data_IF_323300375431
#
_entry.id   IF_323300375431
#
_cell.length_a   1.000
_cell.length_b   1.000
_cell.length_c   1.000
_cell.angle_alpha   90.00
_cell.angle_beta   90.00
_cell.angle_gamma   90.00
#
_symmetry.space_group_name_H-M   'P 1'
#
loop_
_entity.id
_entity.type
_entity.pdbx_description
1 polymer ?
#
# COMPACT_ATOMS: atom_id res chain seq x y z
N UNK A 1 19.05 -22.84 13.23
CA UNK A 1 18.27 -23.99 11.89
C UNK A 1 17.00 -23.89 11.51
N UNK A 2 16.60 -23.57 10.52
CA UNK A 2 14.92 -23.69 10.09
C UNK A 2 14.28 -25.04 10.03
N UNK A 3 13.53 -25.79 10.94
CA UNK A 3 12.85 -26.55 10.89
C UNK A 3 11.27 -26.81 10.01
N UNK A 4 10.83 -27.01 8.76
CA UNK A 4 9.81 -27.27 8.52
C UNK A 4 8.79 -28.40 8.66
N UNK A 5 8.02 -28.56 9.80
CA UNK A 5 7.59 -29.73 10.25
C UNK A 5 6.27 -29.73 9.07
N UNK A 6 5.45 -28.82 9.29
CA UNK A 6 4.41 -28.98 8.23
C UNK A 6 4.22 -27.25 7.78
N UNK A 7 3.70 -26.47 6.63
CA UNK A 7 3.40 -25.25 5.99
C UNK A 7 2.50 -24.78 6.91
N UNK A 8 1.35 -25.36 7.54
CA UNK A 8 0.20 -25.44 7.49
C UNK A 8 -0.26 -25.56 9.10
N UNK A 9 0.60 -26.34 9.86
CA UNK A 9 0.89 -26.13 11.24
C UNK A 9 1.90 -25.62 12.13
N UNK A 10 3.11 -25.73 12.02
CA UNK A 10 4.12 -25.42 12.64
C UNK A 10 5.86 -25.33 11.41
N UNK A 11 6.01 -24.05 11.62
CA UNK A 11 7.39 -23.46 11.51
C UNK A 11 8.23 -22.94 12.71
N UNK A 12 8.63 -23.82 13.07
CA UNK A 12 10.24 -23.39 14.25
C UNK A 12 11.49 -22.66 13.51
N UNK A 13 11.40 -21.39 13.66
CA UNK A 13 12.94 -20.98 13.18
C UNK A 13 13.67 -20.58 14.41
N UNK A 14 14.76 -21.23 14.48
CA UNK A 14 15.78 -20.84 14.64
C UNK A 14 16.63 -20.01 14.46
N UNK A 15 16.85 -18.70 14.83
CA UNK A 15 17.12 -17.47 14.02
C UNK A 15 18.30 -17.56 14.79
N UNK A 16 19.24 -17.17 13.60
CA UNK A 16 20.55 -16.51 14.93
C UNK A 16 19.99 -15.18 15.43
N UNK A 17 21.00 -15.17 17.22
CA UNK A 17 20.98 -14.36 18.10
C UNK A 17 21.15 -12.67 17.44
N UNK A 18 21.21 -12.40 16.26
CA UNK A 18 21.31 -11.23 15.61
C UNK A 18 20.55 -9.82 15.82
N UNK A 19 19.01 -10.20 17.07
CA UNK A 19 18.39 -8.99 16.96
C UNK A 19 18.53 -9.29 18.80
N UNK A 20 19.13 -10.26 19.49
CA UNK A 20 19.75 -10.06 20.61
C UNK A 20 17.91 -11.00 21.28
N UNK A 21 17.05 -10.91 20.62
CA UNK A 21 15.82 -11.62 21.16
C UNK A 21 15.43 -13.17 20.90
N UNK A 22 15.50 -14.39 21.27
CA UNK A 22 15.09 -15.75 21.12
C UNK A 22 13.68 -15.59 20.53
N UNK A 23 13.62 -16.51 19.54
CA UNK A 23 11.84 -16.70 18.86
C UNK A 23 10.82 -17.24 19.98
N UNK A 24 10.84 -18.06 20.85
CA UNK A 24 10.48 -18.29 21.85
C UNK A 24 9.84 -16.47 22.33
N UNK A 25 10.24 -15.64 22.65
CA UNK A 25 9.83 -14.83 23.15
C UNK A 25 8.59 -14.34 22.20
N UNK A 26 8.15 -14.52 21.21
CA UNK A 26 7.03 -13.90 20.55
C UNK A 26 5.95 -14.47 21.14
N UNK A 27 6.19 -14.54 22.46
CA UNK A 27 4.61 -14.94 23.41
C UNK A 27 4.12 -13.65 23.83
N UNK A 28 5.40 -13.02 23.68
CA UNK A 28 5.17 -11.40 24.32
C UNK A 28 3.94 -10.52 23.43
N UNK A 29 3.18 -11.08 22.11
CA UNK A 29 2.51 -10.94 21.42
C UNK A 29 1.09 -10.87 21.98
N UNK A 30 0.98 -11.98 22.89
CA UNK A 30 0.00 -12.69 23.23
C UNK A 30 -0.90 -11.57 24.24
N UNK A 31 0.09 -11.09 25.14
CA UNK A 31 0.01 -10.04 26.29
C UNK A 31 -0.39 -8.59 25.91
N UNK A 32 0.20 -8.47 25.05
CA UNK A 32 -0.25 -7.09 24.37
C UNK A 32 -1.52 -5.84 25.18
N UNK A 33 -1.61 -5.32 24.71
CA UNK A 33 -2.63 -4.49 25.67
C UNK A 33 -3.73 -5.01 26.36
N UNK A 34 -4.17 -6.20 26.29
CA UNK A 34 -5.43 -6.87 26.58
C UNK A 34 -4.99 -8.01 27.73
N UNK A 35 -3.86 -7.69 28.14
CA UNK A 35 -3.48 -9.00 29.10
C UNK A 35 -3.95 -9.22 30.62
N UNK A 36 -5.09 -8.69 31.13
CA UNK A 36 -5.65 -8.44 32.19
C UNK A 36 -7.08 -9.09 32.31
N UNK A 37 -7.58 -9.92 31.27
CA UNK A 37 -8.50 -10.35 31.34
C UNK A 37 -8.55 -12.03 30.67
N UNK A 38 -9.76 -12.97 30.97
CA UNK A 38 -9.52 -13.77 30.14
C UNK A 38 -10.17 -14.10 28.59
N UNK A 39 -10.85 -13.11 27.93
CA UNK A 39 -10.78 -13.06 26.82
C UNK A 39 -9.85 -12.40 26.17
N UNK A 40 -9.13 -11.75 26.85
CA UNK A 40 -7.48 -10.94 26.56
C UNK A 40 -6.52 -12.47 26.04
N UNK A 41 -6.59 -13.29 26.99
CA UNK A 41 -5.29 -14.49 26.60
C UNK A 41 -5.91 -15.50 24.86
N UNK A 42 -7.24 -15.37 25.48
CA UNK A 42 -8.20 -16.23 24.43
C UNK A 42 -7.95 -14.99 22.77
N UNK A 43 -8.76 -14.13 22.98
CA UNK A 43 -7.99 -13.41 21.68
C UNK A 43 -6.38 -13.41 21.55
N UNK A 44 -5.53 -12.98 22.12
CA UNK A 44 -3.64 -13.28 21.73
C UNK A 44 -3.19 -14.77 21.86
N UNK A 45 -4.11 -15.57 21.59
CA UNK A 45 -3.89 -17.08 21.23
C UNK A 45 -4.42 -17.45 19.74
N UNK A 46 -5.26 -16.06 19.22
CA UNK A 46 -6.04 -16.31 18.19
C UNK A 46 -4.83 -16.76 17.18
N UNK A 47 -5.44 -17.28 16.14
CA UNK A 47 -4.83 -18.04 14.43
C UNK A 47 -5.89 -18.72 13.63
N UNK A 48 -5.64 -18.18 12.38
CA UNK A 48 -5.90 -19.17 11.17
C UNK A 48 -5.18 -19.44 10.50
N UNK A 49 -5.09 -20.97 10.17
CA UNK A 49 -3.89 -21.72 9.64
C UNK A 49 -2.93 -21.31 9.96
N UNK A 50 -1.93 -20.81 9.32
CA UNK A 50 -0.21 -20.75 9.93
C UNK A 50 -0.07 -19.38 10.25
N UNK A 51 -1.00 -18.56 10.12
CA UNK A 51 -1.30 -16.98 10.56
C UNK A 51 -1.45 -17.08 12.02
N UNK A 52 -0.67 -16.37 13.01
CA UNK A 52 -0.59 -15.77 14.05
C UNK A 52 -1.61 -14.47 14.30
N UNK A 53 -2.57 -14.37 15.07
CA UNK A 53 -3.37 -12.91 14.77
C UNK A 53 -3.09 -12.33 16.40
N UNK A 54 -3.20 -12.47 17.22
CA UNK A 54 -3.02 -11.73 18.64
C UNK A 54 -4.57 -11.03 18.55
N UNK A 55 -4.27 -10.27 19.68
CA UNK A 55 -5.06 -9.23 19.78
C UNK A 55 -5.45 -8.45 19.00
N UNK A 56 -4.54 -7.87 18.74
CA UNK A 56 -4.52 -6.23 17.76
C UNK A 56 -5.03 -7.20 16.27
N UNK A 57 -4.60 -8.64 15.86
CA UNK A 57 -4.82 -9.28 14.41
C UNK A 57 -5.60 -9.47 14.63
N UNK A 58 -6.67 -9.67 15.20
CA UNK A 58 -8.35 -10.41 15.30
C UNK A 58 -8.91 -8.73 15.73
N UNK A 59 -8.69 -8.00 16.20
CA UNK A 59 -9.25 -6.63 16.43
C UNK A 59 -9.25 -5.98 14.63
N UNK A 60 -8.61 -5.95 14.53
CA UNK A 60 -7.79 -5.81 12.67
C UNK A 60 -8.81 -6.72 11.80
N UNK A 61 -8.45 -8.02 11.98
CA UNK A 61 -9.69 -8.74 10.99
C UNK A 61 -11.11 -8.21 11.15
N UNK A 62 -11.74 -8.05 12.30
CA UNK A 62 -12.66 -8.24 12.72
C UNK A 62 -13.57 -6.75 11.88
N UNK A 63 -12.84 -5.15 12.25
CA UNK A 63 -13.14 -4.11 12.08
C UNK A 63 -13.09 -3.98 10.45
N UNK A 64 -11.98 -4.87 9.66
CA UNK A 64 -12.08 -4.80 7.93
C UNK A 64 -13.32 -5.87 7.72
N UNK A 65 -13.39 -6.74 8.02
CA UNK A 65 -14.56 -7.68 7.88
C UNK A 65 -15.94 -6.90 7.68
N UNK A 66 -16.01 -6.06 8.89
CA UNK A 66 -17.25 -5.54 8.90
C UNK A 66 -17.00 -4.34 7.70
N UNK A 67 -16.04 -3.79 7.59
CA UNK A 67 -16.06 -3.15 6.31
C UNK A 67 -16.16 -3.73 5.05
N UNK A 68 -16.01 -4.50 4.47
CA UNK A 68 -16.15 -5.51 3.47
C UNK A 68 -17.44 -6.24 3.47
N UNK A 69 -18.24 -6.49 4.91
CA UNK A 69 -19.60 -6.68 4.62
C UNK A 69 -20.50 -5.75 4.01
N UNK A 70 -20.11 -4.79 4.68
CA UNK A 70 -21.02 -2.99 4.53
C UNK A 70 -21.06 -3.24 2.93
N UNK A 71 -19.48 -3.12 2.35
CA UNK A 71 -19.54 -3.02 1.03
C UNK A 71 -20.32 -3.95 0.33
N UNK A 72 -20.42 -5.47 0.22
CA UNK A 72 -20.58 -6.48 -0.37
C UNK A 72 -22.16 -6.20 0.24
N UNK A 73 -22.81 -5.99 0.83
CA UNK A 73 -24.31 -5.81 0.98
C UNK A 73 -25.20 -4.83 0.18
N UNK A 74 -24.06 -3.76 0.27
CA UNK A 74 -24.81 -2.57 0.09
C UNK A 74 -24.64 -2.36 -2.06
N UNK A 75 -23.13 -3.29 -2.48
CA UNK A 75 -23.35 -3.79 -3.88
C UNK A 75 -24.66 -4.54 -4.24
N UNK A 76 -24.91 -5.81 -2.93
CA UNK A 76 -25.81 -6.76 -3.50
C UNK A 76 -27.01 -6.43 -3.59
N UNK A 77 -27.43 -5.33 -2.24
CA UNK A 77 -28.53 -4.90 -2.44
C UNK A 77 -29.00 -3.78 -3.78
N UNK A 78 -27.84 -3.21 -4.47
CA UNK A 78 -27.82 -2.45 -5.35
C UNK A 78 -28.39 -3.54 -6.90
N UNK A 79 -28.46 -4.48 -6.64
CA UNK A 79 -28.57 -5.49 -8.06
C UNK A 79 -30.08 -6.66 -6.93
N UNK A 80 -31.01 -5.36 -6.10
CA UNK A 80 -32.47 -6.19 -6.00
C UNK A 80 -31.63 -7.57 -4.86
N UNK A 81 -30.70 -7.66 -4.63
CA UNK A 81 -30.37 -8.98 -3.98
C UNK A 81 -30.45 -9.93 -4.94
N UNK A 82 -30.35 -10.41 -6.11
CA UNK A 82 -29.95 -11.08 -7.17
C UNK A 82 -28.84 -11.93 -7.55
N UNK A 83 -28.61 -13.07 -6.75
CA UNK A 83 -27.13 -13.42 -7.05
C UNK A 83 -26.24 -13.45 -8.22
N UNK A 84 -27.70 -13.79 -9.18
CA UNK A 84 -26.79 -13.87 -10.43
C UNK A 84 -26.40 -12.90 -11.32
N UNK A 85 -27.39 -11.26 -10.96
CA UNK A 85 -27.04 -9.91 -11.11
C UNK A 85 -25.82 -9.41 -10.54
N UNK A 86 -25.56 -10.04 -9.37
CA UNK A 86 -24.38 -9.93 -8.15
C UNK A 86 -23.20 -9.78 -8.90
N UNK A 87 -23.11 -11.78 -9.12
CA UNK A 87 -22.20 -12.14 -9.76
C UNK A 87 -21.73 -11.49 -11.07
N UNK A 88 -22.59 -11.55 -11.80
CA UNK A 88 -22.27 -10.83 -13.56
C UNK A 88 -22.12 -9.61 -13.19
N UNK A 89 -22.51 -8.57 -12.37
CA UNK A 89 -22.08 -6.88 -12.15
C UNK A 89 -20.94 -6.72 -11.38
N UNK A 90 -20.65 -8.04 -10.96
CA UNK A 90 -19.53 -7.50 -9.48
C UNK A 90 -18.42 -6.46 -9.84
N UNK A 91 -17.37 -6.57 -11.12
CA UNK A 91 -16.95 -5.99 -11.50
C UNK A 91 -17.11 -4.30 -11.68
N UNK A 92 -18.61 -3.77 -11.97
CA UNK A 92 -19.25 -2.42 -11.91
C UNK A 92 -19.75 -2.40 -10.65
N UNK A 93 -20.24 -3.09 -9.68
CA UNK A 93 -20.67 -2.63 -8.74
C UNK A 93 -19.78 -1.55 -7.88
N UNK A 94 -20.72 -0.68 -6.86
CA UNK A 94 -19.56 0.24 -5.96
C UNK A 94 -20.36 0.68 -4.58
N UNK A 95 -19.98 0.62 -3.91
CA UNK A 95 -20.39 1.42 -2.74
C UNK A 95 -19.40 3.05 -2.81
N UNK A 96 -20.13 3.95 -3.17
CA UNK A 96 -20.17 5.27 -3.53
C UNK A 96 -20.12 6.53 -2.34
N UNK A 97 -19.10 7.66 -2.23
CA UNK A 97 -18.94 8.26 -1.49
C UNK A 97 -20.23 9.39 -1.16
N UNK A 98 -20.72 9.83 0.19
CA UNK A 98 -21.62 10.91 -0.57
C UNK A 98 -21.17 12.11 -1.62
N UNK A 99 -22.49 12.45 -2.07
CA UNK A 99 -22.88 13.44 -3.19
C UNK A 99 -21.79 15.07 -2.77
N UNK A 100 -21.74 15.89 -3.22
CA UNK A 100 -21.40 17.25 -3.34
C UNK A 100 -22.02 18.33 -2.58
N UNK A 101 -23.69 17.88 -2.41
CA UNK A 101 -24.39 18.45 -1.47
C UNK A 101 -24.46 18.27 -0.51
N UNK A 102 -23.75 17.52 0.15
CA UNK A 102 -23.65 16.80 1.89
C UNK A 102 -22.36 17.46 2.33
N UNK A 103 -21.52 17.97 1.31
CA UNK A 103 -20.16 18.45 1.62
C UNK A 103 -19.66 17.48 2.79
N UNK A 104 -19.08 17.60 4.11
CA UNK A 104 -18.28 16.65 5.22
C UNK A 104 -19.41 16.44 5.89
N UNK A 105 -20.64 16.87 6.04
CA UNK A 105 -21.68 15.99 6.95
C UNK A 105 -21.94 14.64 6.74
N UNK A 106 -22.84 13.95 7.88
CA UNK A 106 -22.72 12.78 7.40
C UNK A 106 -23.75 12.76 7.33
N UNK A 107 -24.04 12.05 5.40
CA UNK A 107 -25.40 11.60 4.91
C UNK A 107 -26.57 10.75 5.45
N UNK A 108 -27.56 10.64 4.84
CA UNK A 108 -28.30 9.38 5.08
C UNK A 108 -27.67 8.16 4.23
N UNK A 109 -28.18 7.30 4.97
CA UNK A 109 -27.48 5.93 5.03
C UNK A 109 -26.97 5.38 3.54
N UNK A 110 -28.06 5.65 2.76
CA UNK A 110 -27.80 4.92 1.32
C UNK A 110 -27.69 6.35 0.63
N UNK A 111 -27.62 7.55 0.94
CA UNK A 111 -26.65 8.37 0.04
C UNK A 111 -25.30 8.88 0.38
N UNK A 112 -24.85 7.46 0.72
CA UNK A 112 -23.25 7.65 1.17
C UNK A 112 -22.73 7.63 2.43
N UNK A 113 -23.58 7.78 3.48
CA UNK A 113 -23.58 7.11 4.81
C UNK A 113 -22.71 5.98 5.27
N UNK A 114 -23.31 4.96 4.44
CA UNK A 114 -22.78 3.52 4.47
C UNK A 114 -21.02 3.64 4.07
N UNK A 115 -21.30 4.34 3.17
CA UNK A 115 -19.69 4.76 2.59
C UNK A 115 -18.52 4.86 3.79
N UNK A 116 -18.98 6.48 4.51
CA UNK A 116 -18.29 6.77 5.27
C UNK A 116 -18.30 5.60 6.84
N UNK A 117 -19.33 5.03 6.50
CA UNK A 117 -19.18 3.91 8.04
C UNK A 117 -18.31 3.04 7.72
N UNK A 118 -18.10 2.41 6.47
CA UNK A 118 -17.60 0.89 5.87
C UNK A 118 -16.19 1.86 6.19
N UNK A 119 -15.67 2.90 5.32
CA UNK A 119 -14.06 3.65 5.29
C UNK A 119 -13.63 3.55 6.56
N UNK A 120 -14.68 4.19 7.94
CA UNK A 120 -13.84 4.12 8.74
C UNK A 120 -14.11 2.69 9.72
N UNK A 121 -14.71 1.62 9.42
CA UNK A 121 -13.99 -0.04 9.92
C UNK A 121 -12.91 0.12 9.20
N UNK A 122 -12.74 0.17 7.92
CA UNK A 122 -11.40 -0.07 6.81
C UNK A 122 -10.43 0.67 7.68
N UNK A 123 -10.18 1.64 7.55
CA UNK A 123 -9.24 3.25 8.43
C UNK A 123 -8.85 2.19 9.73
N UNK A 124 -10.07 1.62 10.45
CA UNK A 124 -9.41 1.33 12.02
C UNK A 124 -8.58 0.17 11.71
N UNK A 125 -9.20 -0.78 11.05
CA UNK A 125 -8.50 -2.13 10.35
C UNK A 125 -7.46 -1.70 10.34
N UNK A 126 -6.87 -0.92 9.26
CA UNK A 126 -5.18 -0.96 9.02
C UNK A 126 -4.56 -0.42 10.08
N UNK A 127 -5.11 0.46 10.98
CA UNK A 127 -4.31 1.46 11.56
C UNK A 127 -4.30 0.08 12.82
N UNK A 128 -5.27 -0.71 12.82
CA UNK A 128 -4.52 -2.11 13.80
C UNK A 128 -3.99 -2.80 13.30
N UNK A 129 -3.56 -2.71 12.54
CA UNK A 129 -2.88 -3.78 11.64
C UNK A 129 -1.33 -3.59 12.00
N UNK A 130 -1.44 -2.16 11.09
CA UNK A 130 0.00 -1.34 11.60
C UNK A 130 0.42 -1.12 12.81
N UNK A 131 -0.20 -1.06 14.26
CA UNK A 131 -0.11 -1.07 15.17
C UNK A 131 0.82 -2.36 15.83
N UNK A 132 -0.10 -3.52 15.06
CA UNK A 132 0.48 -5.01 15.35
C UNK A 132 1.75 -5.05 14.52
N UNK A 133 1.70 -4.80 13.28
CA UNK A 133 3.24 -4.50 12.77
C UNK A 133 4.22 -4.27 13.35
N UNK A 134 3.84 -3.07 14.07
CA UNK A 134 4.91 -2.05 14.72
C UNK A 134 5.41 -2.66 16.38
N UNK A 135 4.47 -3.26 16.33
CA UNK A 135 4.93 -3.60 18.36
C UNK A 135 5.18 -4.67 17.96
N UNK A 136 4.96 -5.74 17.31
CA UNK A 136 5.73 -7.14 16.82
C UNK A 136 7.21 -7.38 16.52
N UNK A 137 7.16 -5.95 15.97
CA UNK A 137 9.01 -5.84 15.67
C UNK A 137 9.44 -5.44 16.34
N UNK A 138 9.19 -4.26 17.27
CA UNK A 138 9.95 -4.03 18.39
C UNK A 138 9.96 -5.02 19.21
N UNK A 139 8.73 -5.99 19.68
CA UNK A 139 9.37 -6.90 20.54
C UNK A 139 9.90 -7.80 20.50
N UNK A 140 10.36 -8.66 18.97
CA UNK A 140 11.18 -8.90 18.53
C UNK A 140 12.51 -8.76 18.42
N UNK A 141 12.89 -7.57 18.83
CA UNK A 141 14.42 -6.71 18.25
C UNK A 141 14.14 -6.40 17.11
N UNK A 142 13.78 -6.28 16.49
CA UNK A 142 13.63 -6.26 14.85
C UNK A 142 13.48 -4.82 14.58
N UNK A 143 13.91 -3.83 13.69
CA UNK A 143 14.40 -2.59 13.60
C UNK A 143 12.28 -2.69 13.05
N UNK A 144 12.09 -1.70 12.64
CA UNK A 144 10.68 -0.91 12.64
C UNK A 144 10.03 -0.53 11.69
N UNK A 145 11.62 -0.95 10.54
CA UNK A 145 10.86 -0.24 8.94
C UNK A 145 10.14 -1.00 8.61
N UNK A 146 9.81 -2.03 8.68
CA UNK A 146 8.44 -2.58 7.89
C UNK A 146 7.16 -1.78 8.44
N UNK A 147 7.43 -1.61 9.43
CA UNK A 147 6.16 -0.21 10.04
C UNK A 147 6.21 0.81 9.46
N UNK A 148 7.01 1.30 9.44
CA UNK A 148 7.36 2.80 8.42
C UNK A 148 7.03 2.43 7.23
N UNK A 149 7.39 1.38 6.46
CA UNK A 149 6.92 1.27 4.79
C UNK A 149 5.21 1.50 5.01
N UNK A 150 5.38 0.55 5.55
CA UNK A 150 3.67 0.25 5.74
C UNK A 150 2.84 1.71 6.02
N UNK A 151 3.45 2.62 6.96
CA UNK A 151 3.10 3.85 7.19
C UNK A 151 2.98 4.71 5.81
N UNK A 152 3.85 4.58 5.05
CA UNK A 152 4.28 5.40 3.78
C UNK A 152 2.84 4.90 2.98
N UNK A 153 2.42 4.15 2.81
CA UNK A 153 1.16 3.30 2.49
C UNK A 153 -0.06 3.60 2.61
N UNK A 154 -0.04 3.81 3.99
CA UNK A 154 -1.22 4.76 4.85
C UNK A 154 -1.31 6.14 4.34
N UNK A 155 -0.31 6.58 4.74
CA UNK A 155 -0.13 8.13 3.74
C UNK A 155 -0.78 8.49 2.54
N UNK A 156 -1.08 7.50 1.83
CA UNK A 156 -0.98 7.61 0.27
C UNK A 156 -3.06 7.12 0.44
N UNK A 157 -3.33 6.60 1.35
CA UNK A 157 -4.73 6.19 1.39
C UNK A 157 -5.56 7.34 2.53
N UNK A 158 -5.02 7.70 3.33
CA UNK A 158 -5.57 8.70 3.91
C UNK A 158 -5.37 10.09 3.13
N UNK A 159 -4.73 10.40 2.80
CA UNK A 159 -4.51 11.41 1.35
C UNK A 159 -5.79 11.22 0.47
N UNK A 160 -6.39 10.11 -0.22
CA UNK A 160 -7.31 9.35 -1.06
C UNK A 160 -8.87 9.76 -0.38
N UNK A 161 -9.00 9.48 0.49
CA UNK A 161 -10.06 8.99 1.11
C UNK A 161 -9.96 9.79 2.47
N UNK A 162 -9.16 10.94 3.15
CA UNK A 162 -10.11 11.44 4.46
C UNK A 162 -8.95 12.84 4.15
N UNK A 163 -7.76 13.13 3.91
CA UNK A 163 -6.83 14.12 4.38
C UNK A 163 -7.41 15.47 2.84
N UNK A 164 -7.16 14.71 1.48
CA UNK A 164 -7.64 15.43 0.65
C UNK A 164 -9.12 15.67 0.75
N UNK A 165 -10.03 14.86 0.86
CA UNK A 165 -11.67 15.12 0.93
C UNK A 165 -11.78 16.39 1.64
N UNK A 166 -11.03 16.34 3.05
CA UNK A 166 -11.13 16.95 4.32
C UNK A 166 -10.77 18.90 3.44
N UNK A 167 -9.37 19.06 2.98
CA UNK A 167 -9.02 20.20 1.99
C UNK A 167 -9.99 20.61 1.16
N UNK A 168 -10.67 19.61 0.43
CA UNK A 168 -11.71 20.03 -0.91
C UNK A 168 -12.95 19.97 -0.29
N UNK A 169 -13.06 20.46 0.89
CA UNK A 169 -14.54 20.23 1.42
C UNK A 169 -15.82 19.81 1.34
N UNK A 170 -15.34 18.30 0.54
CA UNK A 170 -16.58 17.79 0.39
C UNK A 170 -15.94 15.78 0.07
N UNK A 171 -17.04 14.79 0.68
CA UNK A 171 -16.37 13.72 0.83
C UNK A 171 -16.53 13.01 -0.39
N UNK A 172 -17.22 13.42 -1.66
CA UNK A 172 -17.37 13.30 -2.82
C UNK A 172 -16.43 13.34 -3.71
N UNK A 173 -15.50 13.95 -3.44
CA UNK A 173 -13.79 14.13 -3.90
C UNK A 173 -13.00 12.47 -3.42
N UNK A 174 -13.39 11.99 -2.76
CA UNK A 174 -13.37 10.46 -2.11
C UNK A 174 -13.32 9.52 -3.19
N UNK A 175 -12.77 8.31 -3.67
CA UNK A 175 -12.50 6.83 -4.11
C UNK A 175 -13.93 6.38 -3.70
N UNK A 176 -14.21 5.59 -4.48
CA UNK A 176 -15.40 4.93 -4.58
C UNK A 176 -14.93 3.39 -4.23
N UNK A 177 -15.43 2.82 -3.24
CA UNK A 177 -15.46 1.10 -3.12
C UNK A 177 -16.17 0.57 -4.31
N UNK A 178 -14.99 0.11 -5.16
CA UNK A 178 -15.57 -0.61 -6.38
C UNK A 178 -14.44 -1.17 -7.45
N UNK A 179 -14.87 -2.21 -8.02
CA UNK A 179 -13.25 -2.49 -8.80
C UNK A 179 -13.77 -1.37 -9.60
N UNK A 180 -13.72 -1.28 -10.96
CA UNK A 180 -14.01 -0.72 -12.18
C UNK A 180 -14.43 0.89 -11.84
N UNK A 181 -15.76 1.05 -11.26
CA UNK A 181 -15.67 2.69 -10.65
C UNK A 181 -14.50 3.04 -9.50
N UNK A 182 -13.17 2.79 -9.14
CA UNK A 182 -12.38 3.51 -8.88
C UNK A 182 -11.21 3.24 -9.77
N UNK A 183 -11.45 2.70 -10.94
CA UNK A 183 -10.38 3.02 -12.28
C UNK A 183 -11.39 3.83 -13.03
N UNK A 184 -12.89 3.79 -12.88
CA UNK A 184 -13.59 5.41 -13.74
C UNK A 184 -12.81 6.45 -12.61
N UNK A 185 -13.52 6.28 -11.53
CA UNK A 185 -12.85 7.74 -10.90
C UNK A 185 -11.05 8.49 -11.23
N UNK A 186 -10.51 7.12 -11.22
CA UNK A 186 -8.91 7.74 -11.48
C UNK A 186 -8.74 8.59 -13.06
N UNK A 187 -9.56 8.06 -13.68
CA UNK A 187 -9.67 8.12 -15.53
C UNK A 187 -10.28 10.08 -15.08
N UNK A 188 -11.30 10.15 -14.63
CA UNK A 188 -12.40 11.45 -14.59
C UNK A 188 -11.26 11.84 -14.16
N UNK A 189 -10.50 11.99 -12.81
CA UNK A 189 -9.50 12.26 -11.99
C UNK A 189 -8.20 13.48 -12.67
N UNK A 190 -7.98 12.63 -13.16
CA UNK A 190 -6.92 12.79 -14.12
C UNK A 190 -7.37 13.54 -14.98
N UNK A 191 -8.76 13.60 -16.19
CA UNK A 191 -8.73 14.42 -16.79
C UNK A 191 -9.15 15.96 -16.50
N UNK A 192 -10.05 15.86 -15.26
CA UNK A 192 -10.21 17.28 -14.32
C UNK A 192 -8.93 18.21 -14.14
N UNK A 193 -8.19 17.59 -14.08
CA UNK A 193 -7.29 18.52 -13.32
C UNK A 193 -5.46 18.06 -14.30
N UNK A 194 -6.62 17.88 -15.65
CA UNK A 194 -5.30 18.63 -16.73
C UNK A 194 -4.24 17.93 -17.23
N UNK A 195 -4.48 16.23 -17.19
CA UNK A 195 -3.87 15.44 -17.29
C UNK A 195 -2.86 14.67 -16.03
N UNK A 196 -2.91 13.89 -15.64
CA UNK A 196 -2.26 13.82 -14.01
C UNK A 196 -0.69 13.15 -14.69
N UNK A 197 -0.30 12.79 -16.01
CA UNK A 197 1.10 12.81 -16.35
C UNK A 197 1.86 14.08 -16.36
N UNK A 198 1.39 14.80 -16.60
CA UNK A 198 2.11 16.40 -16.04
C UNK A 198 2.58 16.91 -14.65
N UNK A 199 1.94 15.77 -13.34
CA UNK A 199 2.22 16.03 -12.30
C UNK A 199 3.68 15.58 -11.93
N UNK A 200 4.40 16.55 -11.53
CA UNK A 200 6.30 16.10 -11.56
C UNK A 200 6.14 14.86 -10.34
N UNK A 201 4.78 15.09 -8.82
CA UNK A 201 4.95 14.10 -8.41
C UNK A 201 4.55 12.66 -8.58
N UNK A 202 3.85 12.53 -9.91
CA UNK A 202 3.52 11.37 -10.13
C UNK A 202 4.61 10.68 -11.26
N UNK A 203 5.61 11.48 -11.72
CA UNK A 203 6.41 11.38 -12.69
C UNK A 203 7.28 10.53 -11.45
N UNK A 204 7.81 11.34 -10.64
CA UNK A 204 8.77 10.72 -9.16
C UNK A 204 8.10 9.71 -8.80
N UNK A 205 7.09 9.46 -8.08
CA UNK A 205 6.06 8.40 -8.06
C UNK A 205 6.07 7.18 -8.87
N UNK A 206 5.69 7.17 -10.25
CA UNK A 206 6.11 6.67 -11.38
C UNK A 206 7.76 5.76 -11.39
N UNK A 207 8.45 7.12 -11.30
CA UNK A 207 10.18 6.66 -11.16
C UNK A 207 10.56 5.24 -10.20
N UNK A 208 9.98 5.86 -8.75
CA UNK A 208 10.29 4.82 -7.68
C UNK A 208 9.53 3.70 -7.73
N UNK A 209 8.66 3.70 -8.67
CA UNK A 209 7.70 2.23 -8.23
C UNK A 209 8.23 1.19 -9.28
N UNK A 210 8.38 1.45 -10.56
CA UNK A 210 9.22 1.34 -11.96
C UNK A 210 10.85 1.20 -11.36
N UNK A 211 11.37 1.94 -10.62
CA UNK A 211 12.73 1.36 -9.92
C UNK A 211 12.72 0.57 -9.05
N UNK A 212 11.89 0.66 -8.26
CA UNK A 212 10.99 -0.73 -7.25
C UNK A 212 11.01 -2.20 -7.85
N UNK A 213 10.24 -2.08 -9.14
CA UNK A 213 10.11 -3.46 -9.60
C UNK A 213 11.52 -4.07 -10.36
N UNK A 214 12.34 -2.86 -11.16
CA UNK A 214 13.60 -3.27 -11.56
C UNK A 214 14.72 -3.79 -10.30
N UNK A 215 14.59 -3.03 -9.03
CA UNK A 215 16.00 -3.66 -8.22
C UNK A 215 14.95 -4.70 -7.59
N UNK A 216 13.85 -5.31 -7.54
CA UNK A 216 13.47 -6.27 -7.34
C UNK A 216 13.50 -7.61 -8.04
N UNK A 217 13.66 -6.92 -10.04
CA UNK A 217 14.33 -8.30 -10.57
C UNK A 217 15.78 -8.06 -10.38
N UNK A 218 16.20 -7.07 -9.95
CA UNK A 218 17.95 -7.27 -10.41
C UNK A 218 18.63 -8.07 -9.26
N UNK A 219 18.03 -8.00 -8.06
CA UNK A 219 17.91 -8.46 -6.75
C UNK A 219 18.01 -9.97 -6.48
N UNK A 220 16.38 -10.59 -7.14
CA UNK A 220 16.22 -11.93 -7.34
C UNK A 220 16.95 -12.71 -8.44
N UNK A 221 17.70 -12.10 -9.31
CA UNK A 221 18.15 -12.77 -10.56
C UNK A 221 19.73 -12.83 -9.91
N UNK A 222 20.16 -11.81 -9.43
CA UNK A 222 21.61 -12.31 -8.42
C UNK A 222 21.68 -13.35 -7.59
N UNK A 223 20.18 -12.80 -6.56
CA UNK A 223 20.69 -14.42 -5.18
C UNK A 223 20.29 -15.49 -6.25
N UNK A 224 19.51 -15.52 -7.28
CA UNK A 224 19.52 -17.24 -7.73
C UNK A 224 20.44 -17.37 -8.33
N UNK A 225 21.35 -16.70 -9.49
CA UNK A 225 22.25 -16.68 -10.26
C UNK A 225 24.21 -17.32 -9.04
N UNK A 226 23.54 -16.84 -8.26
CA UNK A 226 24.62 -16.59 -7.16
C UNK A 226 24.23 -17.78 -5.65
N UNK A 227 23.44 -18.01 -5.84
CA UNK A 227 22.65 -19.43 -4.40
C UNK A 227 23.67 -20.14 -4.20
N UNK A 228 24.41 -21.04 -5.68
CA UNK A 228 25.45 -22.10 -5.32
C UNK A 228 26.33 -21.66 -4.50
N UNK A 229 26.75 -20.39 -4.00
CA UNK A 229 27.44 -19.66 -3.62
C UNK A 229 26.84 -19.06 -1.29
N UNK A 230 25.85 -19.31 -1.78
CA UNK A 230 25.04 -18.98 -0.15
C UNK A 230 24.21 -17.78 -0.29
N UNK A 231 24.23 -17.22 -1.33
CA UNK A 231 23.46 -16.07 -1.64
C UNK A 231 22.38 -15.96 -1.08
N UNK A 232 21.77 -17.06 -1.05
CA UNK A 232 20.19 -16.95 -0.73
C UNK A 232 20.03 -16.80 0.83
N UNK A 233 21.12 -17.13 1.37
CA UNK A 233 20.76 -17.02 3.10
C UNK A 233 21.50 -15.44 3.30
N UNK A 234 20.82 -14.75 3.25
CA UNK A 234 20.65 -13.47 3.04
C UNK A 234 21.68 -12.59 4.25
N UNK A 235 20.82 -13.11 5.25
CA UNK A 235 21.27 -12.81 6.91
C UNK A 235 22.11 -13.05 7.10
N UNK A 236 23.16 -14.33 6.96
CA UNK A 236 24.21 -14.72 7.18
C UNK A 236 25.72 -14.07 6.07
N UNK A 237 25.09 -13.84 4.91
CA UNK A 237 26.21 -12.93 4.75
C UNK A 237 26.29 -11.88 4.62
N UNK A 238 24.90 -10.72 5.14
CA UNK A 238 25.38 -9.73 5.86
C UNK A 238 26.61 -10.08 7.40
N UNK A 239 26.49 -10.57 7.95
CA UNK A 239 26.83 -11.29 9.16
C UNK A 239 28.31 -11.67 9.35
N UNK A 240 28.23 -12.38 7.89
CA UNK A 240 29.81 -12.79 7.61
C UNK A 240 29.28 -13.00 6.04
N UNK A 241 30.05 -11.90 5.27
CA UNK A 241 30.17 -12.01 3.95
C UNK A 241 30.66 -13.11 3.58
N UNK A 242 30.25 -13.77 2.71
CA UNK A 242 30.65 -14.99 2.00
C UNK A 242 30.90 -14.83 0.88
N UNK A 243 31.16 -15.52 -0.21
CA UNK A 243 31.63 -15.63 -1.75
C UNK A 243 30.25 -15.63 -2.65
N UNK A 244 29.36 -15.62 -2.22
CA UNK A 244 27.71 -15.36 -2.86
C UNK A 244 27.22 -14.15 -2.87
N UNK A 245 27.17 -13.01 -1.90
CA UNK A 245 27.23 -11.66 -1.63
C UNK A 245 28.18 -10.97 -2.74
N UNK A 246 29.90 -10.83 -2.66
CA UNK A 246 30.55 -10.70 -3.30
C UNK A 246 30.90 -11.00 -4.86
N UNK A 247 30.14 -12.28 -5.19
CA UNK A 247 29.88 -12.58 -6.76
C UNK A 247 28.90 -11.77 -6.86
N UNK A 248 27.96 -11.57 -5.99
CA UNK A 248 26.78 -10.89 -6.66
C UNK A 248 27.39 -8.98 -7.01
N UNK A 249 27.88 -8.57 -6.48
CA UNK A 249 28.10 -7.29 -5.82
C UNK A 249 29.03 -7.16 -6.96
N UNK A 250 30.14 -7.91 -7.24
CA UNK A 250 31.15 -7.77 -7.94
C UNK A 250 30.53 -7.60 -9.74
N UNK A 251 29.33 -8.37 -10.08
CA UNK A 251 28.61 -8.63 -11.42
C UNK A 251 28.54 -7.28 -11.74
N UNK A 252 27.67 -6.59 -10.65
CA UNK A 252 27.43 -5.47 -10.93
C UNK A 252 28.26 -4.30 -11.18
N UNK A 253 28.72 -4.05 -10.28
CA UNK A 253 30.27 -3.06 -10.49
C UNK A 253 31.46 -2.91 -11.89
N UNK A 254 31.61 -4.77 -12.45
CA UNK A 254 31.97 -4.63 -13.60
C UNK A 254 31.49 -4.29 -14.22
N UNK A 255 29.77 -4.23 -14.51
CA UNK A 255 28.83 -4.53 -15.65
C UNK A 255 28.20 -2.43 -15.80
N UNK A 256 27.85 -2.32 -14.72
CA UNK A 256 27.59 -1.06 -14.61
C UNK A 256 28.38 0.16 -14.00
N UNK A 257 29.59 -0.46 -13.15
CA UNK A 257 30.60 0.46 -12.47
C UNK A 257 30.26 0.71 -10.98
N UNK A 258 29.04 0.39 -10.42
CA UNK A 258 28.79 0.83 -9.29
C UNK A 258 28.01 -0.53 -8.41
N UNK A 259 27.65 -0.88 -7.37
CA UNK A 259 26.78 -1.93 -7.13
C UNK A 259 26.77 -1.37 -5.05
N UNK A 260 25.42 -2.30 -4.60
CA UNK A 260 24.73 -2.17 -3.18
C UNK A 260 25.67 -3.40 -2.86
N UNK A 261 25.87 -3.36 -1.24
CA UNK A 261 25.88 -4.61 -0.72
C UNK A 261 24.88 -5.47 -0.51
N UNK A 262 24.89 -6.58 0.44
CA UNK A 262 23.86 -7.45 0.94
C UNK A 262 22.91 -6.49 1.30
N UNK A 263 23.29 -5.79 2.87
CA UNK A 263 22.66 -5.29 3.52
C UNK A 263 21.86 -3.98 2.28
N UNK A 264 22.75 -2.95 2.08
CA UNK A 264 22.57 -1.75 1.38
C UNK A 264 21.65 -2.04 0.29
N UNK A 265 21.25 -3.58 -0.39
CA UNK A 265 20.34 -2.95 -1.55
C UNK A 265 18.74 -3.23 -0.65
N UNK A 266 18.97 -3.52 0.10
CA UNK A 266 17.17 -3.83 1.16
C UNK A 266 17.02 -2.18 1.63
N UNK A 267 18.21 -1.79 1.76
CA UNK A 267 17.89 -0.15 2.17
C UNK A 267 17.40 0.68 0.82
N UNK A 268 17.81 0.45 -0.53
CA UNK A 268 17.61 0.88 -1.50
C UNK A 268 16.46 0.52 -2.38
N UNK A 269 15.81 -0.61 -1.80
CA UNK A 269 14.28 -1.19 -2.08
C UNK A 269 13.15 -0.64 -1.52
N UNK A 270 13.47 -0.47 0.02
CA UNK A 270 12.78 0.44 1.07
C UNK A 270 12.81 1.58 0.17
N UNK A 271 13.84 2.65 0.40
CA UNK A 271 13.55 3.75 0.04
C UNK A 271 12.34 4.15 -1.47
N UNK A 272 12.67 3.31 -1.94
CA UNK A 272 11.93 3.14 -3.22
C UNK A 272 10.40 2.83 -3.15
N UNK A 273 10.53 2.06 -2.70
CA UNK A 273 8.55 1.35 -2.08
C UNK A 273 8.09 2.71 -1.64
N UNK A 274 8.80 3.48 -0.42
CA UNK A 274 8.52 4.62 0.55
C UNK A 274 8.18 5.49 -0.32
N UNK A 275 8.78 6.19 -1.07
CA UNK A 275 8.70 7.28 -1.97
C UNK A 275 7.83 6.79 -3.28
N UNK A 276 7.76 5.87 -3.36
CA UNK A 276 6.71 5.76 -4.35
C UNK A 276 5.12 6.29 -3.75
N UNK A 277 4.67 5.58 -2.84
CA UNK A 277 3.75 6.02 -1.60
C UNK A 277 3.69 7.55 -1.12
N UNK A 278 5.27 7.91 -0.51
CA UNK A 278 5.07 9.41 -0.05
C UNK A 278 4.95 10.45 -1.12
N UNK A 279 5.50 10.21 -2.20
CA UNK A 279 5.89 11.34 -3.47
C UNK A 279 3.88 11.26 -4.72
N UNK A 280 3.45 9.83 -4.48
CA UNK A 280 2.68 9.94 -4.90
C UNK A 280 1.16 10.83 -3.97
N UNK A 281 1.10 10.32 -2.72
CA UNK A 281 0.24 10.92 -1.99
C UNK A 281 0.06 12.77 -1.54
N UNK A 282 1.37 13.31 -1.90
CA UNK A 282 2.14 14.42 -1.98
C UNK A 282 1.35 15.03 -3.67
N UNK A 283 1.60 14.14 -4.31
CA UNK A 283 1.18 14.65 -5.79
C UNK A 283 -0.42 14.96 -5.74
N UNK A 284 -1.00 13.93 -5.13
CA UNK A 284 -2.15 13.71 -5.09
C UNK A 284 -3.31 14.91 -4.32
N UNK A 285 -2.40 15.24 -3.31
CA UNK A 285 -2.77 16.17 -2.05
C UNK A 285 -2.86 17.58 -2.42
N UNK A 286 -1.57 17.46 -3.61
CA UNK A 286 -1.20 19.34 -4.34
C UNK A 286 -2.79 19.41 -5.49
N UNK A 287 -3.22 18.19 -6.23
CA UNK A 287 -3.99 18.56 -6.87
C UNK A 287 -5.18 18.79 -6.87
N UNK A 288 -5.73 19.95 -7.18
CA UNK A 288 -7.19 20.73 -6.74
C UNK A 288 -7.13 21.77 -5.52
N UNK A 289 -6.17 21.56 -4.66
CA UNK A 289 -6.00 22.23 -3.23
C UNK A 289 -4.52 23.50 -4.14
N UNK A 290 -4.29 23.19 -4.92
CA UNK A 290 -3.21 23.88 -4.87
C UNK A 290 -2.77 24.06 -6.46
N UNK A 291 -2.94 22.95 -7.57
CA UNK A 291 -2.81 23.00 -8.91
C UNK A 291 -3.81 22.46 -9.46
N UNK A 292 -4.88 23.35 -10.21
CA UNK A 292 -5.87 23.03 -10.62
C UNK A 292 -6.01 22.10 -11.84
N UNK A 293 -4.78 22.25 -12.90
CA UNK A 293 -4.09 21.53 -14.27
C UNK A 293 -2.73 21.93 -14.41
N UNK A 294 -2.75 20.79 -13.99
CA UNK A 294 -0.89 20.49 -14.36
C UNK A 294 -0.45 20.24 -15.57
N UNK A 295 -1.03 20.01 -16.44
CA UNK A 295 -0.67 20.66 -18.09
C UNK A 295 -0.34 21.94 -18.22
N UNK A 296 -1.10 22.98 -18.35
CA UNK A 296 -1.37 24.39 -17.89
C UNK A 296 0.14 25.06 -16.83
N UNK A 297 -0.04 24.60 -15.60
CA UNK A 297 1.35 24.16 -15.17
C UNK A 297 2.79 23.46 -15.41
N UNK A 298 2.46 22.79 -16.13
CA UNK A 298 4.01 22.39 -16.84
C UNK A 298 4.28 22.95 -18.33
N UNK A 299 3.62 23.66 -18.87
CA UNK A 299 3.90 24.88 -19.14
C UNK A 299 4.37 25.79 -19.06
N UNK A 300 3.98 26.55 -18.01
CA UNK A 300 4.22 27.94 -17.06
C UNK A 300 6.19 27.28 -17.05
N UNK A 301 6.16 26.25 -16.61
CA UNK A 301 7.10 25.77 -15.44
C UNK A 301 8.10 25.50 -16.40
N UNK A 302 7.81 25.09 -17.75
CA UNK A 302 9.05 24.25 -19.07
C UNK A 302 8.81 22.84 -18.96
N UNK A 303 7.81 21.97 -18.19
CA UNK A 303 8.16 20.48 -18.20
C UNK A 303 7.26 20.09 -19.06
N UNK A 304 6.81 20.74 -20.09
CA UNK A 304 5.58 20.27 -21.21
C UNK A 304 6.43 20.32 -22.52
N UNK A 305 7.00 18.27 -23.27
CA UNK A 305 7.68 18.45 -23.84
C UNK A 305 7.20 19.20 -25.15
N UNK A 306 8.50 19.75 -26.15
CA UNK A 306 8.24 20.46 -27.61
C UNK A 306 7.12 19.27 -28.66
N UNK A 307 7.09 17.85 -28.48
CA UNK A 307 6.26 17.15 -29.01
C UNK A 307 4.95 16.50 -28.47
N UNK A 308 4.13 16.27 -28.36
CA UNK A 308 2.97 15.54 -27.78
C UNK A 308 3.48 14.27 -27.71
N UNK A 309 3.00 13.48 -26.27
CA UNK A 309 2.77 12.24 -26.19
C UNK A 309 2.09 11.79 -27.30
N UNK A 310 1.75 10.48 -27.56
CA UNK A 310 0.98 9.55 -28.59
C UNK A 310 -0.46 9.95 -27.86
N UNK A 311 -0.89 9.65 -26.68
CA UNK A 311 -2.45 10.14 -25.95
C UNK A 311 -2.93 11.64 -26.08
N UNK A 312 -1.92 12.35 -26.23
CA UNK A 312 -2.43 13.78 -26.05
C UNK A 312 -2.30 14.10 -27.91
N UNK A 313 -1.72 14.02 -28.47
CA UNK A 313 -2.21 14.11 -30.04
C UNK A 313 -3.41 13.42 -30.12
N UNK A 314 -4.50 12.81 -29.93
CA UNK A 314 -5.53 12.14 -29.90
C UNK A 314 -6.23 13.11 -29.55
N UNK A 315 -6.25 13.55 -28.03
CA UNK A 315 -6.97 15.08 -26.91
C UNK A 315 -7.10 16.47 -27.22
N UNK A 316 -5.96 16.59 -27.51
CA UNK A 316 -5.74 17.80 -27.93
C UNK A 316 -6.42 18.95 -28.89
N UNK A 317 -7.29 18.25 -29.54
CA UNK A 317 -8.14 18.81 -30.38
C UNK A 317 -9.43 18.95 -30.26
N UNK A 318 -9.55 18.24 -29.01
CA UNK A 318 -11.01 18.31 -28.05
C UNK A 318 -10.82 18.92 -26.59
N UNK A 319 -9.52 19.44 -26.33
CA UNK A 319 -9.01 20.41 -25.29
C UNK A 319 -8.92 21.72 -25.67
N UNK A 320 -8.48 21.81 -27.22
CA UNK A 320 -8.04 23.30 -26.89
C UNK A 320 -9.66 24.24 -27.87
N UNK A 321 -10.59 23.58 -28.64
CA UNK A 321 -11.76 23.66 -28.76
C UNK A 321 -12.95 23.99 -27.61
N UNK A 322 -12.53 23.70 -26.49
CA UNK A 322 -13.20 24.08 -25.18
C UNK A 322 -12.85 25.07 -24.08
N UNK A 323 -11.41 25.97 -24.83
CA UNK A 323 -10.59 26.54 -23.93
C UNK A 323 -10.61 28.21 -24.78
N UNK A 324 -11.08 28.38 -25.90
CA UNK A 324 -12.09 29.60 -26.09
C UNK A 324 -13.42 29.94 -26.08
#
# INVERSE_FOLDING_TARGET
>A
MIEYQNIFTQVQVSAPDYAGVPVENTEDERTGILTHSYWAGKLGDAQIGPIYLGGLGVAALFTGTIAFVIMGMNMFASVNWDVIEFIRQLPWLALEPPGPQYGLSFPPLNDGGWWLIAGAFLTLSIMLWWWRTFALASNLGMGNQMAWAFAAAIWLYLVLGFIRPILMGSWSEAVPFGIFPHLDWTAAFSLRYGNLFYNPFHMWSIFFLYGSAVLFAMHGATILATSRYGADREIDQITDRGTGAERGALFWRWTMGFNASMESIHKWAWWFGVLTCVTGGIGILLTGTVVENWYLWGMKHGLVPSYPMIGEAVVDPLLTEGAQ
#
